data_IF_473778297331
#
_entry.id   IF_473778297331
#
_cell.length_a   1.000
_cell.length_b   1.000
_cell.length_c   1.000
_cell.angle_alpha   90.00
_cell.angle_beta   90.00
_cell.angle_gamma   90.00
#
_symmetry.space_group_name_H-M   'P 1'
#
loop_
_entity.id
_entity.type
_entity.pdbx_description
1 polymer ?
#
# COMPACT_ATOMS: atom_id res chain seq x y z
N UNK A 1 -11.78 4.55 -18.13
CA UNK A 1 -10.22 4.48 -17.74
C UNK A 1 -9.84 5.03 -16.37
N UNK A 2 -10.27 6.18 -15.71
CA UNK A 2 -9.98 6.83 -14.27
C UNK A 2 -10.22 5.71 -13.02
N UNK A 3 -11.26 5.36 -13.01
CA UNK A 3 -11.59 4.06 -11.72
C UNK A 3 -10.77 3.57 -11.60
N UNK A 4 -10.03 2.79 -12.25
CA UNK A 4 -9.17 2.03 -11.95
C UNK A 4 -7.86 2.02 -11.24
N UNK A 5 -7.59 3.66 -11.25
CA UNK A 5 -6.21 4.05 -10.80
C UNK A 5 -6.00 3.77 -9.31
N UNK A 6 -6.84 4.10 -8.42
CA UNK A 6 -7.33 3.13 -7.32
C UNK A 6 -6.76 1.77 -6.88
N UNK A 7 -7.76 1.02 -7.80
CA UNK A 7 -7.46 -0.17 -7.31
C UNK A 7 -6.20 -0.92 -7.95
N UNK A 8 -5.50 -0.20 -9.01
CA UNK A 8 -3.98 -0.59 -9.36
C UNK A 8 -2.88 0.02 -7.86
N UNK A 9 -3.28 1.23 -7.44
CA UNK A 9 -2.25 2.01 -6.44
C UNK A 9 -2.67 0.60 -5.36
N UNK A 10 -3.94 -0.20 -5.23
CA UNK A 10 -4.43 -0.37 -3.47
C UNK A 10 -2.83 -2.10 -4.01
N UNK A 11 -3.44 -2.83 -5.09
CA UNK A 11 -3.41 -3.89 -5.37
C UNK A 11 -1.44 -3.52 -5.55
N UNK A 12 -0.99 -3.11 -6.24
CA UNK A 12 0.42 -2.76 -5.90
C UNK A 12 0.84 -2.47 -4.53
N UNK A 13 0.39 -1.38 -3.92
CA UNK A 13 0.69 -1.58 -2.50
C UNK A 13 0.61 -2.88 -1.60
N UNK A 14 -0.19 -3.81 -2.13
CA UNK A 14 -0.41 -4.64 -1.13
C UNK A 14 0.75 -5.88 -1.79
N UNK A 15 0.62 -6.54 -2.59
CA UNK A 15 2.07 -6.78 -3.41
C UNK A 15 3.41 -6.18 -2.76
N UNK A 16 3.81 -5.17 -2.33
CA UNK A 16 4.51 -4.45 -1.28
C UNK A 16 5.03 -5.03 -0.49
N UNK A 17 3.81 -4.79 0.25
CA UNK A 17 3.20 -5.23 1.51
C UNK A 17 4.10 -7.05 1.85
N UNK A 18 3.36 -7.81 0.75
CA UNK A 18 3.63 -8.90 1.03
C UNK A 18 4.91 -9.44 0.84
N UNK A 19 5.53 -8.65 -0.20
CA UNK A 19 7.57 -8.74 -0.47
C UNK A 19 8.07 -8.98 0.55
N UNK A 20 7.99 -7.34 1.81
CA UNK A 20 8.40 -6.57 2.52
C UNK A 20 7.73 -8.32 3.64
N UNK A 21 6.94 -8.38 3.94
CA UNK A 21 6.45 -9.78 5.06
C UNK A 21 7.07 -11.06 4.63
N UNK A 22 7.29 -11.47 3.75
CA UNK A 22 7.85 -12.54 3.00
C UNK A 22 9.60 -12.04 3.84
N UNK A 23 10.39 -11.95 3.24
CA UNK A 23 11.44 -10.82 3.18
C UNK A 23 11.66 -10.79 4.57
N UNK A 24 11.15 -10.34 5.73
CA UNK A 24 11.41 -9.83 6.76
C UNK A 24 11.23 -11.19 7.70
N UNK A 25 10.23 -12.22 7.24
CA UNK A 25 9.93 -13.51 8.27
C UNK A 25 10.86 -14.09 7.74
N UNK A 26 11.29 -14.02 6.42
CA UNK A 26 12.59 -15.18 5.74
C UNK A 26 13.62 -14.73 7.10
N UNK A 27 13.94 -13.90 7.34
CA UNK A 27 15.32 -13.57 7.41
C UNK A 27 14.85 -13.71 9.21
N UNK A 28 14.00 -12.60 9.69
CA UNK A 28 13.63 -12.49 11.40
C UNK A 28 13.10 -13.95 12.16
N UNK A 29 12.67 -14.49 11.41
CA UNK A 29 11.75 -15.55 12.05
C UNK A 29 10.22 -14.98 12.59
N UNK A 30 10.24 -13.84 12.06
CA UNK A 30 9.23 -12.77 12.37
C UNK A 30 8.98 -11.34 11.38
N UNK A 31 8.28 -10.61 11.93
CA UNK A 31 8.36 -9.39 11.28
C UNK A 31 9.34 -8.37 12.51
N UNK A 32 10.56 -7.75 12.54
CA UNK A 32 11.15 -7.04 13.04
C UNK A 32 10.44 -5.38 13.00
N UNK A 33 10.92 -5.07 13.86
CA UNK A 33 10.68 -3.62 14.24
C UNK A 33 10.88 -2.20 12.83
N UNK A 34 12.04 -2.59 12.03
CA UNK A 34 12.46 -2.25 10.81
C UNK A 34 11.69 -3.32 9.77
N UNK A 35 10.83 -4.05 9.60
CA UNK A 35 9.77 -4.67 8.85
C UNK A 35 8.60 -4.19 9.14
N UNK A 36 8.16 -3.80 10.02
CA UNK A 36 7.02 -3.06 10.66
C UNK A 36 7.07 -1.67 10.09
N UNK A 37 8.28 -0.86 10.44
CA UNK A 37 8.30 0.62 9.55
C UNK A 37 8.15 0.55 8.53
N UNK A 38 8.83 -0.46 7.77
CA UNK A 38 8.61 -0.55 6.30
C UNK A 38 7.15 -0.66 5.67
N UNK A 39 6.48 -1.58 6.23
CA UNK A 39 4.79 -1.74 6.26
C UNK A 39 4.42 -0.65 6.42
N UNK A 40 4.33 0.21 7.24
CA UNK A 40 3.86 1.50 7.77
C UNK A 40 3.93 2.40 6.90
N UNK A 41 4.71 2.66 6.57
CA UNK A 41 5.34 3.47 5.30
C UNK A 41 4.59 2.95 4.02
N UNK A 42 4.79 1.87 3.76
CA UNK A 42 3.74 1.76 2.44
C UNK A 42 2.21 1.63 2.76
N UNK A 43 1.95 1.23 3.73
CA UNK A 43 0.67 1.27 3.76
C UNK A 43 0.15 2.97 3.90
N UNK A 44 0.84 4.16 4.35
CA UNK A 44 0.92 5.57 4.72
C UNK A 44 0.85 6.00 3.11
N UNK A 45 1.50 5.50 2.60
CA UNK A 45 1.70 6.23 0.83
C UNK A 45 0.06 5.32 0.31
N UNK A 46 0.13 4.34 0.16
CA UNK A 46 -1.22 3.71 -0.33
C UNK A 46 -2.55 4.69 0.28
N UNK A 47 -2.44 4.60 1.31
CA UNK A 47 -3.97 5.84 2.50
C UNK A 47 -3.81 7.13 1.38
N UNK A 48 -2.45 7.74 1.44
CA UNK A 48 -2.95 9.07 0.96
C UNK A 48 -3.06 9.03 -0.59
N UNK A 49 -2.68 8.19 -1.43
CA UNK A 49 -2.75 8.47 -2.78
C UNK A 49 -4.25 7.60 -3.26
N UNK A 50 -5.14 7.27 -2.38
CA UNK A 50 -6.38 6.89 -2.08
C UNK A 50 -6.83 7.79 -2.18
N UNK A 51 -6.92 8.61 -0.43
CA UNK A 51 -7.58 9.52 -0.14
C UNK A 51 -7.65 10.80 -0.66
N UNK A 52 -5.72 10.83 -1.67
CA UNK A 52 -6.71 12.45 -2.72
C UNK A 52 -6.56 11.94 -4.35
N UNK A 53 -7.02 10.86 -4.15
CA UNK A 53 -7.48 10.14 -5.20
C UNK A 53 -8.98 10.61 -5.14
N UNK A 54 -9.94 10.32 -4.10
CA UNK A 54 -11.90 10.22 -4.00
C UNK A 54 -11.94 11.36 -3.65
N UNK A 55 -10.93 12.68 -3.16
CA UNK A 55 -10.85 14.08 -2.55
C UNK A 55 -10.95 14.67 -3.91
N UNK A 56 -10.13 14.60 -4.28
CA UNK A 56 -9.50 15.76 -5.74
C UNK A 56 -10.03 15.16 -7.26
N UNK A 57 -10.69 14.37 -6.98
CA UNK A 57 -10.96 13.46 -8.15
C UNK A 57 -12.62 12.67 -7.76
N UNK A 58 -13.52 13.62 -7.37
CA UNK A 58 -15.33 12.96 -6.92
C UNK A 58 -15.39 12.29 -8.06
N UNK A 59 -15.78 12.65 -9.16
CA UNK A 59 -15.71 12.04 -10.66
C UNK A 59 -15.29 10.32 -10.93
N UNK A 60 -14.28 10.11 -9.70
CA UNK A 60 -14.02 8.63 -9.84
C UNK A 60 -14.69 7.45 -9.64
N UNK A 61 -15.32 8.33 -8.57
CA UNK A 61 -16.08 7.18 -7.77
C UNK A 61 -18.19 7.34 -8.22
N UNK A 62 -18.50 8.55 -8.98
CA UNK A 62 -19.96 8.57 -9.76
C UNK A 62 -19.59 8.01 -10.71
#
# INVERSE_FOLDING_TARGET
MEGYFSLAVVIVGFIAAAIITRKDTAANKGLSKKGILRLSVVLVIVFIAVVTEVFLRPESWM
#
